data_IF_469476789999
#
_entry.id   IF_469476789999
#
_cell.length_a   1.000
_cell.length_b   1.000
_cell.length_c   1.000
_cell.angle_alpha   90.00
_cell.angle_beta   90.00
_cell.angle_gamma   90.00
#
_symmetry.space_group_name_H-M   'P 1'
#
loop_
_entity.id
_entity.type
_entity.pdbx_description
1 polymer ?
#
# COMPACT_ATOMS: atom_id res chain seq x y z
N UNK A 1 -2.46 -8.80 -10.18
CA UNK A 1 -2.70 -7.67 -9.66
C UNK A 1 -2.21 -8.05 -8.09
N UNK A 2 -0.68 -7.51 -7.74
CA UNK A 2 0.01 -8.17 -6.69
C UNK A 2 1.31 -8.44 -6.90
N UNK A 3 2.34 -8.46 -6.65
CA UNK A 3 3.46 -8.95 -6.81
C UNK A 3 3.35 -10.64 -6.67
N UNK A 4 3.95 -11.11 -7.79
CA UNK A 4 3.96 -12.42 -7.78
C UNK A 4 4.70 -12.91 -7.19
N UNK A 5 5.58 -12.87 -6.08
CA UNK A 5 6.33 -13.20 -5.16
C UNK A 5 5.49 -13.02 -3.90
N UNK A 6 6.10 -14.67 -2.99
CA UNK A 6 5.64 -14.27 -1.61
C UNK A 6 5.92 -13.45 -0.58
N UNK A 7 5.25 -12.98 0.50
CA UNK A 7 6.02 -12.26 1.44
C UNK A 7 7.25 -12.41 1.98
N UNK A 8 7.78 -12.00 2.36
CA UNK A 8 9.31 -12.88 2.95
C UNK A 8 9.29 -13.46 3.93
N UNK A 9 10.03 -14.42 4.64
CA UNK A 9 9.31 -14.92 5.78
C UNK A 9 9.15 -14.46 7.07
N UNK A 10 8.36 -14.59 8.03
CA UNK A 10 7.69 -13.68 9.22
C UNK A 10 7.28 -12.84 8.49
N UNK A 11 6.84 -11.75 7.22
CA UNK A 11 6.17 -10.86 7.08
C UNK A 11 4.94 -11.06 6.91
N UNK A 12 3.67 -9.97 6.97
CA UNK A 12 2.21 -10.01 7.01
C UNK A 12 2.36 -9.25 5.21
N UNK A 13 1.52 -10.10 4.18
CA UNK A 13 1.62 -9.01 3.10
C UNK A 13 -0.23 -8.22 3.17
N UNK A 14 0.06 -7.28 3.31
CA UNK A 14 -1.46 -5.71 2.82
C UNK A 14 -1.62 -5.77 1.63
N UNK A 15 -2.74 -6.08 1.03
CA UNK A 15 -2.90 -5.84 -0.66
C UNK A 15 -4.79 -4.55 -0.02
N UNK A 16 -4.26 -2.94 -0.70
CA UNK A 16 -5.26 -1.98 -0.66
C UNK A 16 -5.45 -1.48 -1.74
N UNK A 17 -6.96 -1.79 -2.16
CA UNK A 17 -7.63 -0.95 -3.43
C UNK A 17 -8.08 0.14 -2.75
N UNK A 18 -7.65 1.41 -3.96
CA UNK A 18 -7.72 3.09 -3.74
C UNK A 18 -8.61 3.10 -5.12
N UNK A 19 -9.49 3.67 -5.16
CA UNK A 19 -10.57 4.14 -6.42
C UNK A 19 -11.11 5.24 -5.83
N UNK A 20 -11.08 6.18 -7.36
CA UNK A 20 -11.97 7.33 -7.04
C UNK A 20 -11.30 8.76 -6.82
N UNK A 21 -11.72 9.79 -6.97
CA UNK A 21 -10.68 10.92 -7.17
C UNK A 21 -10.09 11.21 -8.39
N UNK A 22 -9.17 11.73 -8.59
CA UNK A 22 -8.18 11.72 -10.00
C UNK A 22 -7.25 10.24 -10.06
N UNK A 23 -7.80 9.11 -9.51
CA UNK A 23 -6.97 8.14 -9.55
C UNK A 23 -6.64 7.56 -10.68
N UNK A 24 -8.21 7.91 -11.77
CA UNK A 24 -8.53 7.13 -13.10
C UNK A 24 -7.69 8.18 -13.97
N UNK A 25 -6.95 9.46 -13.80
CA UNK A 25 -6.09 9.98 -14.51
C UNK A 25 -4.91 9.56 -14.69
N UNK A 26 -4.32 9.18 -13.51
CA UNK A 26 -3.23 8.37 -13.21
C UNK A 26 -3.36 6.99 -13.59
N UNK A 27 -3.68 6.44 -14.35
CA UNK A 27 -3.92 5.17 -15.22
C UNK A 27 -2.98 5.60 -16.49
N UNK A 28 -3.31 6.65 -17.06
CA UNK A 28 -2.25 6.66 -18.43
C UNK A 28 -0.65 6.55 -17.80
N UNK A 29 -0.59 7.08 -16.85
CA UNK A 29 0.98 7.02 -16.17
C UNK A 29 1.21 6.37 -14.94
N UNK A 30 1.04 5.42 -14.35
CA UNK A 30 1.06 4.70 -13.11
C UNK A 30 2.23 4.97 -12.48
N UNK A 31 3.64 5.45 -13.22
CA UNK A 31 4.83 5.28 -12.45
C UNK A 31 4.75 7.15 -11.76
N UNK A 32 3.54 8.21 -11.75
CA UNK A 32 3.42 9.39 -11.46
C UNK A 32 2.76 8.88 -10.12
N UNK A 33 2.39 8.04 -9.83
CA UNK A 33 1.77 7.46 -7.94
C UNK A 33 2.69 6.72 -7.02
N UNK A 34 2.97 7.09 -5.99
CA UNK A 34 3.89 6.83 -5.37
C UNK A 34 2.99 6.39 -4.25
N UNK A 35 3.04 4.52 -3.32
CA UNK A 35 2.65 4.20 -2.54
C UNK A 35 3.28 4.91 -0.96
N UNK A 36 3.01 5.71 -0.51
CA UNK A 36 3.50 6.23 1.17
C UNK A 36 2.96 5.22 1.94
N UNK A 37 3.70 4.54 3.11
CA UNK A 37 3.38 3.83 3.95
C UNK A 37 3.98 3.66 5.00
N UNK A 38 3.80 3.79 6.43
CA UNK A 38 4.36 3.44 7.48
C UNK A 38 3.82 2.71 8.33
N UNK A 39 4.28 2.11 9.58
CA UNK A 39 4.13 1.02 10.75
C UNK A 39 4.49 1.94 12.05
N UNK A 40 3.59 1.64 13.01
CA UNK A 40 4.28 2.26 14.42
C UNK A 40 5.06 1.52 14.76
N UNK A 41 5.27 -0.03 14.64
CA UNK A 41 6.29 -0.73 15.06
C UNK A 41 6.51 -1.79 14.28
N UNK A 42 7.71 -2.20 14.27
CA UNK A 42 8.53 -3.29 13.30
C UNK A 42 8.95 -2.44 12.03
N UNK A 43 8.71 -3.17 10.59
CA UNK A 43 9.34 -2.39 9.39
C UNK A 43 8.35 -2.54 8.47
N UNK A 44 8.48 -1.76 7.37
CA UNK A 44 7.50 -1.69 6.11
C UNK A 44 8.95 -2.14 5.06
N UNK A 45 8.69 -3.80 4.40
CA UNK A 45 9.80 -4.21 4.08
C UNK A 45 10.01 -3.58 2.32
N UNK A 46 9.23 -3.42 1.67
CA UNK A 46 8.56 -3.22 0.70
C UNK A 46 7.12 -2.58 0.45
N UNK A 47 6.82 -1.71 -0.75
CA UNK A 47 5.67 -1.24 -1.13
C UNK A 47 5.88 -1.28 -2.85
N UNK A 48 4.81 -1.43 -3.27
CA UNK A 48 4.14 -1.81 -4.63
C UNK A 48 3.08 -0.92 -4.82
N UNK A 49 2.64 -0.71 -6.32
CA UNK A 49 1.59 -0.56 -6.54
C UNK A 49 1.64 -0.99 -8.09
N UNK A 50 0.07 -1.69 -7.81
CA UNK A 50 -0.35 -1.94 -9.71
C UNK A 50 -1.57 -1.32 -10.34
N UNK A 51 -1.67 -0.86 -11.00
CA UNK A 51 -3.05 -0.50 -11.72
C UNK A 51 -4.25 -1.47 -12.06
N UNK A 52 -5.12 -0.62 -11.57
CA UNK A 52 -6.63 -1.72 -11.69
C UNK A 52 -7.58 -1.17 -11.74
N UNK A 53 -7.48 -0.92 -13.82
CA UNK A 53 -8.52 -0.87 -14.34
C UNK A 53 -9.67 -1.15 -14.27
N UNK A 54 -10.44 -2.16 -13.40
CA UNK A 54 -11.35 -2.50 -13.28
C UNK A 54 -12.27 -1.54 -11.94
N UNK A 55 -11.38 -1.24 -11.05
CA UNK A 55 -11.81 -0.56 -10.27
C UNK A 55 -11.62 1.08 -10.58
N UNK A 56 -11.42 1.19 -11.65
CA UNK A 56 -10.63 2.80 -12.36
C UNK A 56 -9.76 3.56 -11.00
N UNK A 57 -8.64 2.83 -10.58
CA UNK A 57 -7.99 2.92 -9.46
C UNK A 57 -6.52 1.94 -9.51
N UNK A 58 -6.23 1.82 -7.98
CA UNK A 58 -5.07 1.16 -7.85
C UNK A 58 -4.82 0.61 -6.46
N UNK A 59 -3.70 -1.03 -6.73
CA UNK A 59 -3.62 -1.88 -5.69
C UNK A 59 -2.32 -1.28 -5.49
N UNK A 60 -2.40 -1.10 -4.22
CA UNK A 60 -1.21 -0.68 -2.97
C UNK A 60 -1.15 -2.10 -2.48
N UNK A 61 0.21 -2.21 -2.29
CA UNK A 61 0.67 -3.41 -1.99
C UNK A 61 2.37 -3.17 -0.83
N UNK A 62 2.42 -4.14 0.46
CA UNK A 62 2.98 -3.70 0.79
C UNK A 62 3.32 -4.87 1.83
N UNK A 63 4.79 -5.51 2.41
CA UNK A 63 5.04 -6.54 3.19
C UNK A 63 5.44 -5.71 4.53
N UNK A 64 4.87 -5.99 5.80
CA UNK A 64 5.30 -5.54 6.96
C UNK A 64 5.96 -6.77 7.74
N UNK A 65 7.18 -6.73 8.44
CA UNK A 65 7.78 -7.07 9.48
C UNK A 65 7.31 -6.59 11.03
N UNK A 66 6.77 -7.42 11.59
CA UNK A 66 6.59 -7.16 13.04
C UNK A 66 6.95 -8.06 13.90
N UNK A 67 7.75 -8.24 15.19
CA UNK A 67 7.87 -9.00 15.88
C UNK A 67 6.42 -9.79 16.45
N UNK A 68 6.76 -11.40 16.56
CA UNK A 68 5.51 -12.02 16.84
C UNK A 68 4.67 -11.65 18.13
N UNK A 69 3.40 -11.78 18.56
CA UNK A 69 2.60 -11.39 19.19
C UNK A 69 2.55 -9.78 19.66
N UNK A 70 3.56 -8.84 18.86
CA UNK A 70 3.46 -7.44 18.86
C UNK A 70 2.45 -6.92 18.28
N UNK A 71 1.85 -6.09 18.81
CA UNK A 71 1.02 -4.81 17.59
C UNK A 71 1.40 -3.86 17.06
N UNK A 72 0.97 -3.61 15.90
CA UNK A 72 1.13 -2.00 15.11
C UNK A 72 0.23 -1.63 14.71
N UNK A 73 0.30 -0.22 13.79
CA UNK A 73 -0.89 0.35 12.67
C UNK A 73 -0.14 0.74 11.80
N UNK A 74 -0.49 -0.30 11.06
CA UNK A 74 -0.19 -0.14 9.48
C UNK A 74 -0.64 1.33 8.88
N UNK A 75 -0.47 2.18 8.01
CA UNK A 75 -0.87 3.41 7.39
C UNK A 75 -0.39 3.72 6.24
N UNK A 76 -1.32 3.62 5.18
CA UNK A 76 -0.89 4.13 3.61
C UNK A 76 -2.01 4.61 3.03
N UNK A 77 -1.25 5.20 2.43
CA UNK A 77 -2.05 5.96 1.16
C UNK A 77 -1.33 6.49 -0.19
N UNK A 78 -1.87 6.94 -0.97
CA UNK A 78 -1.15 7.61 -2.32
C UNK A 78 -1.08 8.93 -2.76
N UNK A 79 -0.14 9.63 -3.26
CA UNK A 79 0.46 10.64 -3.39
C UNK A 79 1.01 10.61 -4.68
N UNK A 80 1.26 11.75 -5.33
CA UNK A 80 1.97 12.21 -6.66
C UNK A 80 2.25 13.36 -6.48
N UNK A 81 4.10 13.58 -7.03
CA UNK A 81 4.96 14.62 -5.92
C UNK A 81 4.48 15.31 -4.98
N UNK A 82 3.97 15.88 -4.67
CA UNK A 82 3.65 16.29 -3.68
C UNK A 82 2.03 16.54 -2.69
N UNK A 83 1.16 15.91 -3.73
CA UNK A 83 -0.06 15.83 -3.68
C UNK A 83 -0.37 14.52 -2.93
N UNK A 84 -1.41 14.85 -1.89
CA UNK A 84 -1.72 13.16 -1.98
C UNK A 84 -3.12 12.86 -2.65
N UNK A 85 -3.15 11.90 -3.08
CA UNK A 85 -4.65 11.11 -4.12
C UNK A 85 -5.68 10.75 -3.15
N UNK A 86 -5.28 10.42 -2.30
CA UNK A 86 -6.22 9.19 -1.32
C UNK A 86 -6.21 9.58 0.17
N UNK A 87 -7.50 9.37 0.90
CA UNK A 87 -7.20 9.39 2.10
C UNK A 87 -5.96 8.57 2.49
N UNK A 88 -5.97 8.70 4.25
CA UNK A 88 -5.06 7.56 4.61
C UNK A 88 -5.50 6.49 5.40
N UNK A 89 -5.62 5.38 4.80
CA UNK A 89 -6.03 3.60 5.07
C UNK A 89 -4.83 3.27 6.24
N UNK A 90 -5.32 3.24 7.50
CA UNK A 90 -5.09 2.85 8.83
C UNK A 90 -5.49 1.63 9.52
N UNK A 91 -4.86 0.71 9.44
CA UNK A 91 -5.29 -1.17 9.82
C UNK A 91 -4.90 -1.15 11.46
N UNK A 92 -5.09 -1.39 12.33
CA UNK A 92 -4.37 -2.29 13.82
C UNK A 92 -3.97 -3.94 13.07
N UNK A 93 -2.94 -3.87 13.57
CA UNK A 93 -1.89 -5.42 13.30
C UNK A 93 -2.02 -6.02 14.32
N UNK A 94 -1.60 -7.23 14.27
CA UNK A 94 -1.09 -7.92 15.33
C UNK A 94 -0.36 -9.38 14.74
N UNK A 95 0.48 -9.55 14.64
CA UNK A 95 1.58 -10.56 14.04
C UNK A 95 1.46 -11.58 15.06
#
# INVERSE_FOLDING_TARGET
>A
LGAAEAPPPGSTRFLIDFSGGDLSYYLIDPSLVEVVATTSAGSVLRTFLAPNPHISGFRAGLDVAVAPGQSCDVRVFLRAANKALTETWTFPWRA
#
